data_IF_769202011336
#
_entry.id   IF_769202011336
#
_cell.length_a   1.000
_cell.length_b   1.000
_cell.length_c   1.000
_cell.angle_alpha   90.00
_cell.angle_beta   90.00
_cell.angle_gamma   90.00
#
_symmetry.space_group_name_H-M   'P 1'
#
loop_
_entity.id
_entity.type
_entity.pdbx_description
1 polymer ?
#
# COMPACT_ATOMS: atom_id res chain seq x y z
N UNK A 1 2.49 -6.11 2.34
CA UNK A 1 3.59 -5.28 2.31
C UNK A 1 4.51 -5.66 1.08
N UNK A 2 5.10 -4.64 0.98
CA UNK A 2 6.69 -4.83 0.10
C UNK A 2 7.11 -3.46 -1.09
N UNK A 3 8.31 -3.94 -1.39
CA UNK A 3 8.71 -2.71 -2.08
C UNK A 3 7.61 -2.16 -3.67
N UNK A 4 7.93 -0.84 -4.26
CA UNK A 4 7.39 -0.52 -5.21
C UNK A 4 7.79 -1.60 -5.92
N UNK A 5 6.79 -1.71 -7.00
CA UNK A 5 6.77 -2.99 -8.34
C UNK A 5 6.19 -4.05 -8.18
N UNK A 6 6.02 -4.52 -6.67
CA UNK A 6 5.79 -5.83 -6.84
C UNK A 6 4.83 -6.22 -6.32
N UNK A 7 3.48 -6.13 -7.19
CA UNK A 7 2.22 -6.24 -7.31
C UNK A 7 1.51 -5.57 -6.08
N UNK A 8 1.78 -5.26 -5.69
CA UNK A 8 0.57 -4.95 -4.02
C UNK A 8 -0.80 -4.62 -4.57
N UNK A 9 -0.80 -3.55 -5.26
CA UNK A 9 -1.78 -3.04 -5.76
C UNK A 9 -2.65 -4.50 -6.35
N UNK A 10 -1.96 -5.11 -7.11
CA UNK A 10 -2.81 -6.23 -8.24
C UNK A 10 -3.25 -7.14 -6.50
N UNK A 11 -2.26 -7.50 -6.44
CA UNK A 11 -2.72 -8.52 -4.89
C UNK A 11 -4.43 -7.34 -3.78
N UNK A 12 -4.33 -6.97 -4.25
CA UNK A 12 -4.82 -6.10 -3.37
C UNK A 12 -6.89 -5.95 -4.00
N UNK A 13 -6.38 -6.07 -5.32
CA UNK A 13 -7.36 -5.66 -7.06
C UNK A 13 -8.10 -7.21 -6.37
N UNK A 14 -7.17 -8.19 -6.55
CA UNK A 14 -7.49 -9.70 -6.69
C UNK A 14 -8.40 -9.92 -5.68
N UNK A 15 -7.87 -9.84 -4.09
CA UNK A 15 -8.64 -10.23 -3.18
C UNK A 15 -10.03 -9.46 -3.00
N UNK A 16 -10.11 -8.13 -3.91
CA UNK A 16 -11.39 -6.94 -4.05
C UNK A 16 -12.35 -8.39 -4.67
N UNK A 17 -11.72 -8.95 -6.11
CA UNK A 17 -12.41 -9.48 -7.17
C UNK A 17 -12.93 -10.74 -6.25
N UNK A 18 -12.28 -11.67 -5.58
CA UNK A 18 -12.85 -12.64 -4.67
C UNK A 18 -13.90 -12.40 -3.65
N UNK A 19 -13.85 -11.72 -3.34
CA UNK A 19 -15.16 -10.99 -2.39
C UNK A 19 -16.17 -10.57 -2.52
N UNK A 20 -16.19 -10.12 -4.54
CA UNK A 20 -17.57 -10.04 -5.18
C UNK A 20 -18.40 -11.50 -4.81
N UNK A 21 -18.17 -12.87 -4.59
CA UNK A 21 -18.33 -13.58 -4.62
C UNK A 21 -18.92 -14.29 -3.63
N UNK A 22 -18.97 -13.08 -2.31
CA UNK A 22 -19.17 -13.27 -1.59
C UNK A 22 -20.73 -12.71 -0.88
N UNK A 23 -21.84 -12.92 -0.69
CA UNK A 23 -22.97 -12.32 -0.59
C UNK A 23 -22.89 -11.32 0.38
N UNK A 24 -22.02 -11.43 1.63
CA UNK A 24 -22.02 -11.38 2.91
C UNK A 24 -21.04 -10.13 2.74
N UNK A 25 -20.40 -9.68 1.85
CA UNK A 25 -19.10 -9.09 1.66
C UNK A 25 -19.52 -7.24 1.26
N UNK A 26 -19.95 -6.37 2.09
CA UNK A 26 -19.84 -5.19 1.58
C UNK A 26 -18.78 -4.76 1.55
N UNK A 27 -18.05 -4.14 0.32
CA UNK A 27 -16.47 -4.20 0.20
C UNK A 27 -15.76 -2.67 -0.11
N UNK A 28 -15.56 -1.54 0.90
CA UNK A 28 -15.08 -0.07 0.39
C UNK A 28 -13.19 -0.46 0.31
N UNK A 29 -13.55 0.63 -1.11
CA UNK A 29 -11.53 0.50 -0.94
C UNK A 29 -11.18 2.15 -1.23
N UNK A 30 -10.11 1.96 -0.38
CA UNK A 30 -9.69 3.57 0.03
C UNK A 30 -8.16 3.21 -0.68
N UNK A 31 -7.86 4.85 -1.14
CA UNK A 31 -6.29 5.37 -1.56
C UNK A 31 -6.41 6.82 -0.69
N UNK A 32 -5.19 7.03 -0.69
CA UNK A 32 -4.28 8.51 -0.24
C UNK A 32 -4.45 9.25 -1.39
N UNK A 33 -4.50 10.22 -0.76
CA UNK A 33 -4.71 11.51 -1.46
C UNK A 33 -3.23 11.74 -2.60
N UNK A 34 -2.27 11.48 -1.62
CA UNK A 34 -0.83 11.99 -2.66
C UNK A 34 -1.16 10.63 -4.03
N UNK A 35 -1.43 9.35 -3.97
CA UNK A 35 -1.88 8.99 -5.08
C UNK A 35 -2.62 9.67 -6.35
N UNK A 36 -1.70 11.28 -7.08
CA UNK A 36 -2.21 11.57 -7.53
C UNK A 36 -2.09 11.10 -9.35
N UNK A 37 -1.17 10.35 -9.45
CA UNK A 37 -0.83 9.36 -10.49
C UNK A 37 -2.22 8.88 -11.66
N UNK A 38 -2.87 8.29 -10.43
CA UNK A 38 -4.15 7.51 -10.89
C UNK A 38 -5.56 7.90 -10.38
N UNK A 39 -5.80 9.18 -9.65
CA UNK A 39 -6.79 8.97 -8.87
C UNK A 39 -7.77 10.13 -8.90
N UNK A 40 -7.07 11.16 -10.09
CA UNK A 40 -8.42 12.21 -10.32
C UNK A 40 -10.26 11.94 -10.22
N UNK A 41 -9.87 10.95 -10.55
CA UNK A 41 -11.28 9.59 -10.62
C UNK A 41 -11.61 8.86 -9.49
N UNK A 42 -10.94 9.32 -8.35
CA UNK A 42 -11.37 8.05 -7.27
C UNK A 42 -11.24 6.42 -7.58
N UNK A 43 -9.96 6.14 -8.10
CA UNK A 43 -9.76 5.03 -8.47
C UNK A 43 -8.23 4.21 -7.97
N UNK A 44 -8.35 2.88 -7.79
CA UNK A 44 -7.08 2.19 -7.53
C UNK A 44 -6.88 1.99 -8.46
N UNK A 45 -5.78 1.85 -9.06
CA UNK A 45 -5.06 1.56 -10.52
C UNK A 45 -3.63 0.86 -10.54
N UNK A 46 -4.07 -0.57 -11.22
CA UNK A 46 -2.33 -1.29 -11.23
C UNK A 46 -2.27 -1.61 -12.63
N UNK A 47 -0.72 -1.84 -12.45
CA UNK A 47 0.05 -1.22 -13.74
C UNK A 47 -0.47 -1.84 -15.21
N UNK A 48 -0.81 -3.18 -14.75
CA UNK A 48 -1.63 -3.49 -15.67
C UNK A 48 -2.97 -3.11 -16.43
N UNK A 49 -3.93 -1.80 -15.86
CA UNK A 49 -4.56 -1.36 -16.50
C UNK A 49 -5.89 -1.85 -15.52
N UNK A 50 -5.70 -2.65 -14.85
CA UNK A 50 -6.81 -2.89 -14.28
C UNK A 50 -7.35 -2.00 -13.18
N UNK A 51 -8.89 -1.34 -13.10
CA UNK A 51 -8.81 -0.51 -11.87
C UNK A 51 -10.18 -1.02 -11.22
N UNK A 52 -9.94 -0.50 -9.97
CA UNK A 52 -11.71 -0.45 -9.55
C UNK A 52 -11.52 1.19 -8.53
N UNK A 53 -13.49 1.79 -8.39
CA UNK A 53 -13.64 2.72 -7.69
C UNK A 53 -13.11 2.77 -6.25
N UNK A 54 -12.81 3.79 -5.93
CA UNK A 54 -12.42 3.70 -4.40
C UNK A 54 -12.55 5.67 -3.95
N UNK A 55 -12.68 5.94 -2.61
CA UNK A 55 -12.38 6.74 -2.20
C UNK A 55 -10.99 7.09 -1.84
N UNK A 56 -10.48 8.20 -2.27
CA UNK A 56 -9.28 8.85 -1.91
C UNK A 56 -9.70 9.91 -0.78
N UNK A 57 -8.87 9.41 0.37
CA UNK A 57 -8.44 10.47 1.72
C UNK A 57 -7.24 10.64 2.23
N UNK A 58 -7.30 11.59 2.69
CA UNK A 58 -5.99 12.45 3.99
C UNK A 58 -5.81 11.23 5.01
N UNK A 59 -6.98 11.00 5.80
CA UNK A 59 -6.90 10.52 6.86
C UNK A 59 -8.74 9.59 7.18
N UNK A 60 -8.40 8.47 7.63
CA UNK A 60 -9.38 7.43 7.71
C UNK A 60 -10.32 7.68 9.13
N UNK A 61 -9.89 7.80 10.02
CA UNK A 61 -10.65 8.39 11.26
C UNK A 61 -12.05 9.20 10.95
N UNK A 62 -11.91 10.51 10.19
CA UNK A 62 -12.88 11.04 9.91
C UNK A 62 -14.56 10.33 9.16
N UNK A 63 -13.30 9.44 8.58
CA UNK A 63 -14.23 8.37 7.25
C UNK A 63 -15.06 7.40 8.35
N UNK A 64 -14.54 6.81 9.20
CA UNK A 64 -15.42 6.00 10.04
C UNK A 64 -15.77 6.41 11.23
N UNK A 65 -16.26 7.98 11.64
CA UNK A 65 -16.95 8.58 12.48
C UNK A 65 -18.38 8.82 10.84
N UNK A 66 -18.42 9.62 9.79
CA UNK A 66 -18.94 10.19 9.77
C UNK A 66 -19.70 9.43 8.18
N UNK A 67 -18.82 8.62 7.60
CA UNK A 67 -19.39 8.07 6.08
C UNK A 67 -20.29 6.80 6.63
N UNK A 68 -21.69 7.21 6.13
CA UNK A 68 -22.62 5.54 6.05
C UNK A 68 -22.03 4.36 5.27
N UNK A 69 -20.93 4.96 4.31
CA UNK A 69 -20.03 3.90 3.69
C UNK A 69 -19.28 3.07 4.49
N UNK A 70 -18.67 3.66 5.82
CA UNK A 70 -18.16 3.22 6.71
C UNK A 70 -18.90 1.99 7.48
N UNK A 71 -20.21 2.47 8.13
CA UNK A 71 -20.99 1.93 8.83
C UNK A 71 -21.71 0.67 7.78
N UNK A 72 -22.06 0.71 7.01
CA UNK A 72 -22.52 -0.16 5.98
C UNK A 72 -21.06 -1.45 5.59
N UNK A 73 -20.01 -1.18 5.10
CA UNK A 73 -19.02 -1.80 4.99
C UNK A 73 -18.55 -3.01 5.73
N UNK A 74 -18.14 -4.11 5.40
CA UNK A 74 -18.01 -5.39 6.57
C UNK A 74 -16.59 -5.29 5.94
N UNK A 75 -15.79 -5.12 4.90
CA UNK A 75 -14.57 -5.22 4.35
C UNK A 75 -14.23 -3.61 3.72
N UNK A 76 -12.80 -3.43 4.24
CA UNK A 76 -11.90 -2.18 3.83
C UNK A 76 -10.87 -2.56 3.43
N UNK A 77 -10.29 -2.41 2.27
CA UNK A 77 -9.45 -2.58 0.93
C UNK A 77 -8.65 -0.43 1.40
N UNK A 78 -7.19 -0.89 1.86
CA UNK A 78 -6.68 -0.15 2.23
C UNK A 78 -5.52 0.14 1.10
N UNK A 79 -5.42 1.31 -0.10
CA UNK A 79 -4.41 1.11 -1.20
C UNK A 79 -3.43 2.12 -0.17
N UNK A 80 -2.02 2.06 -0.58
CA UNK A 80 -0.78 2.99 -0.40
C UNK A 80 -0.88 3.29 1.18
N UNK A 81 -1.15 2.58 2.33
CA UNK A 81 -1.38 2.50 3.35
C UNK A 81 -0.59 3.09 4.67
N UNK A 82 1.06 3.21 4.08
CA UNK A 82 2.01 3.94 4.38
C UNK A 82 1.67 5.35 5.12
N UNK A 83 1.10 6.26 3.94
CA UNK A 83 0.37 7.72 3.75
C UNK A 83 -0.57 8.10 4.86
N UNK A 84 -1.13 7.06 5.13
CA UNK A 84 -2.33 7.20 6.34
C UNK A 84 -1.43 7.22 7.90
N UNK A 85 -1.55 8.87 8.02
CA UNK A 85 -1.03 9.22 9.57
C UNK A 85 -1.86 9.00 10.70
N UNK A 86 -3.17 8.06 10.48
CA UNK A 86 -4.04 7.40 11.44
C UNK A 86 -4.41 6.46 11.29
N UNK A 87 -3.46 5.19 10.57
CA UNK A 87 -4.01 4.00 9.87
C UNK A 87 -3.57 3.45 11.08
N UNK A 88 -2.81 3.27 12.16
CA UNK A 88 -2.97 2.30 13.48
C UNK A 88 -4.42 2.43 13.90
N UNK A 89 -4.72 3.56 14.55
CA UNK A 89 -5.70 3.76 15.18
C UNK A 89 -7.55 3.12 14.63
N UNK A 90 -7.44 3.47 13.18
CA UNK A 90 -8.57 3.36 12.42
C UNK A 90 -8.58 1.92 12.53
N UNK A 91 -7.32 0.85 12.28
CA UNK A 91 -7.06 -0.12 11.62
C UNK A 91 -7.83 -1.30 13.17
N UNK A 92 -6.86 -0.66 14.40
CA UNK A 92 -7.39 -1.81 15.50
C UNK A 92 -8.76 -0.95 15.88
N UNK A 93 -9.27 -0.13 15.79
CA UNK A 93 -10.74 0.76 16.01
C UNK A 93 -11.60 -0.44 14.96
N UNK A 94 -11.53 -0.37 14.24
CA UNK A 94 -12.37 -1.06 12.67
C UNK A 94 -12.27 -2.60 12.75
N UNK A 95 -11.24 -3.08 13.25
CA UNK A 95 -11.26 -4.87 13.54
C UNK A 95 -11.90 -5.17 15.02
N UNK A 96 -11.05 -4.43 15.77
CA UNK A 96 -11.41 -5.22 17.49
C UNK A 96 -12.76 -4.74 17.90
N UNK A 97 -13.22 -2.96 17.94
CA UNK A 97 -14.59 -2.74 18.21
C UNK A 97 -15.17 -2.92 16.98
N UNK A 98 -15.29 -2.82 15.89
CA UNK A 98 -16.30 -2.84 14.57
C UNK A 98 -16.37 -4.03 14.09
N UNK A 99 -15.74 -5.06 14.59
CA UNK A 99 -15.54 -6.07 13.44
C UNK A 99 -15.70 -6.43 12.12
N UNK A 100 -14.82 -5.47 11.68
CA UNK A 100 -14.55 -5.40 10.19
C UNK A 100 -13.62 -6.22 9.37
N UNK A 101 -13.42 -7.16 8.09
CA UNK A 101 -12.49 -7.02 7.69
C UNK A 101 -11.55 -6.32 7.03
N UNK A 102 -10.16 -6.26 7.65
CA UNK A 102 -9.34 -4.88 6.76
C UNK A 102 -8.18 -5.40 5.89
N UNK A 103 -8.02 -4.83 4.67
CA UNK A 103 -6.56 -5.39 4.05
C UNK A 103 -5.81 -4.31 3.68
N UNK A 104 -4.88 -4.16 4.48
CA UNK A 104 -3.96 -3.25 3.76
C UNK A 104 -2.85 -3.11 2.86
N UNK A 105 -2.67 -2.67 2.48
CA UNK A 105 -1.45 -2.41 1.08
C UNK A 105 -0.80 -1.25 0.98
N UNK A 106 0.87 -1.69 1.21
CA UNK A 106 1.78 -0.25 0.90
C UNK A 106 2.99 -0.80 1.11
N UNK A 107 4.09 0.22 1.66
CA UNK A 107 4.65 -0.28 1.30
C UNK A 107 5.67 -0.59 3.03
N UNK A 108 6.02 -1.07 3.06
CA UNK A 108 7.28 -1.85 4.18
C UNK A 108 8.39 -0.90 4.88
N UNK A 109 8.84 -0.24 3.82
CA UNK A 109 10.01 0.89 3.79
C UNK A 109 10.42 1.70 3.21
N UNK A 110 10.99 2.90 3.11
CA UNK A 110 11.43 3.95 2.51
C UNK A 110 12.58 3.68 1.86
N UNK A 111 13.31 4.65 1.08
CA UNK A 111 14.30 4.23 0.34
C UNK A 111 15.64 4.42 1.21
N UNK A 112 15.52 4.37 2.57
CA UNK A 112 16.91 4.51 3.30
C UNK A 112 16.03 2.83 3.91
N UNK A 113 15.44 1.99 3.43
CA UNK A 113 15.18 1.10 4.37
C UNK A 113 14.30 1.45 5.84
N UNK A 114 14.04 2.86 6.55
CA UNK A 114 13.24 3.02 7.55
C UNK A 114 11.72 2.33 7.58
N UNK A 115 11.11 2.30 8.56
CA UNK A 115 9.94 1.79 8.63
C UNK A 115 9.37 3.34 7.68
N UNK A 116 8.08 3.21 7.18
CA UNK A 116 7.31 4.29 6.25
C UNK A 116 5.66 3.64 7.08
N UNK A 117 5.40 5.32 7.67
CA UNK A 117 4.46 4.87 8.14
C UNK A 117 4.35 4.41 9.24
N UNK A 118 2.94 3.65 9.43
CA UNK A 118 2.33 2.92 10.54
C UNK A 118 2.15 1.66 10.23
N UNK A 119 2.14 1.29 8.99
CA UNK A 119 1.87 0.03 8.58
C UNK A 119 2.68 -1.33 9.16
N UNK A 120 3.89 -1.32 9.51
CA UNK A 120 5.09 -2.15 10.17
C UNK A 120 4.46 -2.36 12.00
N UNK A 121 3.10 -1.34 12.50
CA UNK A 121 2.45 -1.16 13.92
C UNK A 121 1.48 -2.23 14.20
N UNK A 122 1.30 -2.66 12.69
CA UNK A 122 -0.11 -3.18 12.73
C UNK A 122 0.36 -5.05 12.35
N UNK A 123 1.44 -5.19 12.23
CA UNK A 123 1.69 -6.37 12.55
C UNK A 123 1.29 -7.42 13.46
N UNK A 124 1.82 -7.01 14.59
CA UNK A 124 1.70 -7.27 16.00
C UNK A 124 -0.54 -7.90 16.09
N UNK A 125 -0.89 -7.03 15.52
CA UNK A 125 -2.39 -7.06 14.90
C UNK A 125 -3.03 -8.16 14.07
N UNK A 126 -2.47 -8.27 13.25
CA UNK A 126 -2.84 -9.04 12.04
C UNK A 126 -3.09 -10.91 12.34
N UNK A 127 -3.88 -11.25 11.23
CA UNK A 127 -4.25 -12.59 11.38
C UNK A 127 -3.21 -13.10 10.65
N UNK A 128 -3.00 -12.44 9.39
CA UNK A 128 -1.91 -12.95 7.99
C UNK A 128 -1.15 -11.65 7.40
N UNK A 129 0.21 -12.10 7.28
CA UNK A 129 1.26 -11.23 6.48
C UNK A 129 1.87 -11.73 5.40
N UNK A 130 1.86 -10.65 4.28
CA UNK A 130 2.13 -11.23 3.64
C UNK A 130 3.01 -10.48 2.78
N UNK A 131 4.71 -10.62 2.93
CA UNK A 131 5.88 -9.49 1.89
C UNK A 131 6.22 -10.31 0.75
N UNK A 132 5.84 -9.57 0.04
CA UNK A 132 5.66 -9.44 -1.67
C UNK A 132 7.18 -8.89 -1.71
N UNK A 133 7.74 -9.48 -3.27
CA UNK A 133 9.29 -9.03 -3.52
C UNK A 133 8.65 -8.83 -5.03
N UNK A 134 9.86 -8.51 -5.43
CA UNK A 134 9.70 -7.51 -6.93
C UNK A 134 11.21 -8.18 -7.52
N UNK A 135 11.14 -7.85 -9.21
CA UNK A 135 12.17 -7.78 -10.00
C UNK A 135 13.81 -7.15 -9.66
N UNK A 136 14.85 -6.79 -9.28
CA UNK A 136 15.56 -6.14 -9.63
C UNK A 136 15.95 -5.67 -10.76
N UNK A 137 15.71 -4.53 -10.57
CA UNK A 137 16.43 -3.79 -12.00
C UNK A 137 17.31 -4.05 -12.82
N UNK A 138 18.46 -4.25 -11.43
CA UNK A 138 20.46 -4.66 -11.61
C UNK A 138 20.62 -5.93 -11.92
N UNK A 139 19.90 -7.25 -11.91
CA UNK A 139 19.38 -8.44 -11.57
C UNK A 139 19.10 -9.36 -12.73
N UNK A 140 19.57 -9.93 -12.85
CA UNK A 140 18.85 -11.36 -13.77
C UNK A 140 18.05 -12.03 -13.47
N UNK A 141 18.12 -11.99 -11.91
CA UNK A 141 16.94 -12.66 -11.01
C UNK A 141 15.82 -12.22 -11.00
N UNK A 142 14.60 -13.18 -11.76
CA UNK A 142 13.37 -12.36 -10.84
C UNK A 142 13.33 -12.91 -9.35
N UNK A 143 12.34 -12.03 -8.70
CA UNK A 143 11.76 -12.27 -7.75
C UNK A 143 12.93 -11.76 -6.77
N UNK A 144 13.86 -11.19 -7.10
CA UNK A 144 15.07 -10.66 -5.57
C UNK A 144 14.96 -9.11 -5.11
N UNK A 145 14.29 -8.35 -5.67
CA UNK A 145 14.28 -6.96 -5.51
C UNK A 145 13.18 -7.10 -3.79
N UNK A 146 14.03 -6.73 -2.51
CA UNK A 146 13.33 -6.39 -1.07
C UNK A 146 13.19 -5.22 -0.67
N UNK A 147 13.96 -4.28 -1.67
CA UNK A 147 13.82 -3.01 -1.23
C UNK A 147 13.17 -1.66 -2.41
N UNK A 148 13.00 -0.61 -2.56
CA UNK A 148 12.74 0.26 -3.06
C UNK A 148 14.30 1.47 -3.06
N UNK A 149 14.34 1.58 -4.10
CA UNK A 149 15.77 2.03 -4.26
C UNK A 149 15.07 3.84 -4.31
N UNK A 150 15.69 5.10 -4.36
CA UNK A 150 15.49 6.08 -5.02
C UNK A 150 16.68 6.37 -5.97
N UNK A 151 16.09 6.74 -7.45
CA UNK A 151 17.46 7.55 -7.74
C UNK A 151 18.24 8.77 -7.91
N UNK A 152 19.48 8.57 -7.76
CA UNK A 152 20.72 9.45 -7.48
C UNK A 152 19.90 11.14 -8.12
N UNK A 153 20.46 12.33 -7.11
CA UNK A 153 20.07 13.58 -7.23
C UNK A 153 18.18 13.51 -7.42
N UNK A 154 17.61 12.45 -6.84
CA UNK A 154 15.72 13.06 -6.55
C UNK A 154 15.53 13.32 -4.81
N UNK A 155 16.18 14.10 -4.63
CA UNK A 155 15.94 15.17 -3.28
C UNK A 155 16.12 14.13 -2.13
N UNK A 156 16.08 14.69 -0.90
CA UNK A 156 16.24 14.06 0.50
C UNK A 156 15.35 13.99 1.58
N UNK A 157 13.87 14.56 0.64
CA UNK A 157 12.72 14.29 1.84
C UNK A 157 12.11 12.74 1.80
N UNK A 158 11.45 12.04 2.63
CA UNK A 158 11.10 10.91 2.78
C UNK A 158 10.31 10.03 1.53
N UNK A 159 9.43 11.98 1.13
CA UNK A 159 7.98 11.22 0.80
C UNK A 159 8.85 11.89 -0.50
N UNK A 160 8.91 11.47 -1.82
CA UNK A 160 8.88 12.18 -3.28
C UNK A 160 7.97 11.30 -3.81
N UNK A 161 6.84 11.92 -4.55
CA UNK A 161 5.88 11.22 -5.59
C UNK A 161 6.68 11.18 -6.71
N UNK A 162 6.87 9.74 -7.06
CA UNK A 162 7.00 9.67 -8.71
C UNK A 162 7.08 7.43 -9.02
N UNK A 163 7.27 7.80 -10.10
CA UNK A 163 7.47 6.38 -10.51
C UNK A 163 8.53 5.39 -10.99
N UNK A 164 9.18 5.08 -12.37
CA UNK A 164 9.94 4.74 -12.29
C UNK A 164 11.14 5.68 -12.92
N UNK A 165 10.80 6.96 -12.77
CA UNK A 165 11.66 8.20 -13.30
C UNK A 165 12.37 8.50 -11.68
N UNK A 166 11.79 7.81 -10.97
CA UNK A 166 12.19 8.21 -9.52
C UNK A 166 12.71 7.15 -8.73
N UNK A 167 12.23 5.77 -8.92
CA UNK A 167 12.29 4.99 -7.96
C UNK A 167 12.91 3.73 -8.64
N UNK A 168 13.46 2.71 -8.43
CA UNK A 168 13.92 1.45 -8.72
C UNK A 168 13.86 0.23 -7.70
N UNK A 169 13.32 -0.60 -7.92
CA UNK A 169 13.35 -1.68 -7.29
C UNK A 169 14.80 -2.57 -7.11
N UNK A 170 15.28 -3.04 -5.70
CA UNK A 170 16.29 -3.60 -5.59
C UNK A 170 16.97 -4.77 -4.56
N UNK A 171 17.62 -5.93 -5.48
CA UNK A 171 18.04 -6.94 -4.15
C UNK A 171 18.89 -6.12 -2.95
N UNK A 172 19.47 -6.77 -2.03
CA UNK A 172 19.95 -6.48 -1.06
C UNK A 172 21.90 -6.10 -1.68
N UNK A 173 22.21 -6.97 -2.20
CA UNK A 173 23.60 -6.66 -3.13
C UNK A 173 23.49 -5.40 -3.48
N UNK A 174 22.58 -4.96 -5.00
CA UNK A 174 22.61 -3.90 -5.35
C UNK A 174 22.18 -2.57 -4.95
N UNK A 175 21.47 -3.10 -3.87
CA UNK A 175 21.21 -1.64 -2.84
C UNK A 175 22.21 -0.95 -2.18
N UNK A 176 22.88 -1.75 -1.55
CA UNK A 176 24.31 -1.90 -0.98
C UNK A 176 25.56 -1.02 -1.68
N UNK A 177 25.60 -1.50 -2.80
CA UNK A 177 26.17 -1.60 -3.33
C UNK A 177 26.16 -0.30 -4.26
N UNK A 178 24.73 0.39 -4.80
CA UNK A 178 24.04 1.95 -4.64
C UNK A 178 24.28 2.80 -3.99
N UNK A 179 24.07 2.65 -2.67
CA UNK A 179 24.11 3.95 -1.70
C UNK A 179 25.36 3.96 -1.00
N UNK A 180 26.57 2.29 -0.99
CA UNK A 180 27.37 2.49 0.13
C UNK A 180 28.85 2.47 -0.42
N UNK A 181 28.86 2.38 -1.87
CA UNK A 181 30.05 2.18 -2.96
C UNK A 181 29.98 3.50 -3.84
#
# INVERSE_FOLDING_TARGET
MGPMYSGKTKRLLSERKALQYNPTANTVCITHTYDDRYTKDGKIVAHDGESYPAISLYKLLPFADSDPRYTAATHILIEEAQFFPDLYDFVVRAVDIHNKHILCAGLDGDYMRRPFGQILDLVPHCDSLVKLVSDCSLCEKQGTAIFTARLRGKGGEQVLIGGKDAYEPMCRKHFLDYYYK
#
